data_IF_395545909564
#
_entry.id   IF_395545909564
#
_cell.length_a   1.000
_cell.length_b   1.000
_cell.length_c   1.000
_cell.angle_alpha   90.00
_cell.angle_beta   90.00
_cell.angle_gamma   90.00
#
_symmetry.space_group_name_H-M   'P 1'
#
loop_
_entity.id
_entity.type
_entity.pdbx_description
1 polymer ?
#
# COMPACT_ATOMS: atom_id res chain seq x y z
N UNK A 1 13.22 -2.12 16.02
CA UNK A 1 12.67 -3.66 16.44
C UNK A 1 13.77 -4.12 17.44
N UNK A 2 14.87 -4.14 16.77
CA UNK A 2 16.00 -4.54 17.26
C UNK A 2 17.16 -3.50 17.82
N UNK A 3 17.74 -3.30 18.19
CA UNK A 3 19.15 -2.40 18.26
C UNK A 3 19.76 -1.85 17.29
N UNK A 4 19.45 -0.34 17.03
CA UNK A 4 20.83 0.42 16.17
C UNK A 4 21.91 -0.39 15.23
N UNK A 5 22.99 -1.08 15.73
CA UNK A 5 23.74 -1.74 15.71
C UNK A 5 23.07 -3.02 14.71
N UNK A 6 22.25 -3.60 14.70
CA UNK A 6 21.92 -4.80 14.46
C UNK A 6 20.90 -4.51 12.91
N UNK A 7 20.34 -3.66 13.12
CA UNK A 7 19.21 -3.01 12.06
C UNK A 7 20.14 -2.30 11.36
N UNK A 8 21.23 -1.05 11.20
CA UNK A 8 21.84 -0.33 10.07
C UNK A 8 22.84 -0.75 9.61
N UNK A 9 23.80 -1.70 10.86
CA UNK A 9 25.22 -2.05 10.24
C UNK A 9 24.99 -3.81 10.22
N UNK A 10 25.18 -4.30 11.47
CA UNK A 10 25.75 -5.76 11.93
C UNK A 10 24.58 -6.87 10.38
N UNK A 11 23.12 -6.71 10.74
CA UNK A 11 22.40 -7.20 9.77
C UNK A 11 21.73 -6.88 8.73
N UNK A 12 22.14 -5.56 8.48
CA UNK A 12 21.96 -4.78 6.37
C UNK A 12 22.85 -5.05 5.84
N UNK A 13 22.30 -5.38 4.81
CA UNK A 13 22.87 -5.96 3.49
C UNK A 13 23.61 -4.84 3.04
N UNK A 14 24.62 -3.97 4.08
CA UNK A 14 25.16 -3.20 3.39
C UNK A 14 26.51 -3.49 2.06
N UNK A 15 26.08 -2.43 1.12
CA UNK A 15 27.36 -2.48 -0.10
C UNK A 15 28.70 -2.53 0.57
N UNK A 16 29.45 -3.26 -0.03
CA UNK A 16 30.96 -3.65 -0.24
C UNK A 16 31.78 -3.86 0.98
N UNK A 17 30.17 -5.02 1.47
CA UNK A 17 30.83 -5.32 3.00
C UNK A 17 30.52 -7.12 2.87
N UNK A 18 30.85 -7.77 3.61
CA UNK A 18 30.98 -9.00 3.28
C UNK A 18 29.76 -9.47 5.00
N UNK A 19 28.59 -9.84 4.05
CA UNK A 19 27.39 -10.40 5.29
C UNK A 19 26.65 -11.46 5.34
N UNK A 20 26.71 -12.43 6.57
CA UNK A 20 25.61 -13.37 6.55
C UNK A 20 24.01 -13.15 5.99
N UNK A 21 24.03 -14.09 5.77
CA UNK A 21 22.67 -14.42 4.57
C UNK A 21 21.85 -15.43 4.89
N UNK A 22 20.51 -15.75 4.76
CA UNK A 22 19.89 -17.14 4.42
C UNK A 22 19.16 -16.90 3.12
N UNK A 23 19.89 -17.55 2.40
CA UNK A 23 19.53 -17.80 0.65
C UNK A 23 18.42 -18.58 0.25
N UNK A 24 17.40 -18.00 -0.29
CA UNK A 24 16.79 -18.61 -1.35
C UNK A 24 17.07 -18.68 -2.75
N UNK A 25 17.40 -19.97 -3.31
CA UNK A 25 18.26 -19.75 -4.89
C UNK A 25 17.63 -20.23 -5.68
N UNK A 26 16.97 -20.28 -6.38
CA UNK A 26 16.17 -21.16 -8.12
C UNK A 26 17.14 -21.04 -8.95
N UNK A 27 16.59 -22.09 -9.45
CA UNK A 27 16.93 -22.27 -11.68
C UNK A 27 15.85 -21.69 -12.01
N UNK A 28 15.36 -20.69 -12.65
CA UNK A 28 14.05 -20.63 -13.55
C UNK A 28 14.63 -20.03 -14.83
N UNK A 29 13.48 -20.15 -15.34
CA UNK A 29 13.20 -19.92 -16.93
C UNK A 29 13.18 -18.49 -17.27
N UNK A 30 13.23 -18.19 -18.45
CA UNK A 30 13.12 -16.22 -18.73
C UNK A 30 11.54 -16.23 -18.67
N UNK A 31 10.34 -17.16 -17.74
CA UNK A 31 9.10 -16.13 -17.35
C UNK A 31 8.99 -16.05 -15.96
N UNK A 32 10.40 -17.40 -15.70
CA UNK A 32 10.52 -16.97 -14.29
C UNK A 32 9.24 -18.67 -13.15
N UNK A 33 9.38 -19.68 -13.70
CA UNK A 33 9.31 -20.32 -13.47
C UNK A 33 10.32 -21.75 -13.04
N UNK A 34 10.07 -21.90 -11.79
CA UNK A 34 11.01 -22.76 -10.92
C UNK A 34 11.34 -24.05 -11.48
N UNK A 35 12.36 -24.76 -11.63
CA UNK A 35 12.82 -26.23 -12.10
C UNK A 35 13.38 -26.47 -10.67
N UNK A 36 14.20 -25.79 -10.16
CA UNK A 36 15.26 -26.25 -8.91
C UNK A 36 15.38 -24.72 -7.84
N UNK A 37 15.08 -25.82 -6.85
CA UNK A 37 15.03 -24.85 -5.24
C UNK A 37 16.33 -24.93 -3.99
N UNK A 38 17.04 -24.22 -3.61
CA UNK A 38 18.18 -24.52 -2.74
C UNK A 38 17.50 -23.26 -1.56
N UNK A 39 17.85 -23.66 -0.76
CA UNK A 39 18.01 -22.82 0.74
C UNK A 39 19.12 -23.00 1.46
N UNK A 40 19.51 -22.44 1.82
CA UNK A 40 21.02 -22.26 2.99
C UNK A 40 21.46 -20.82 3.03
N UNK A 41 22.16 -21.23 4.42
CA UNK A 41 23.14 -20.26 5.19
C UNK A 41 24.27 -19.45 4.34
N UNK A 42 24.53 -18.34 3.75
CA UNK A 42 25.53 -18.01 2.98
C UNK A 42 26.08 -16.73 3.51
N UNK A 43 27.70 -16.48 2.60
CA UNK A 43 27.82 -15.04 2.80
C UNK A 43 27.97 -14.56 1.70
N UNK A 44 27.45 -13.36 2.14
CA UNK A 44 27.45 -12.14 0.45
C UNK A 44 28.35 -10.88 0.45
N UNK A 45 28.44 -10.18 -0.59
CA UNK A 45 28.48 -9.11 -0.82
C UNK A 45 27.79 -8.63 -1.78
N UNK A 46 27.08 -7.70 -1.27
CA UNK A 46 26.69 -6.74 -1.93
C UNK A 46 27.13 -5.53 -3.05
N UNK A 47 27.18 -5.88 -4.58
CA UNK A 47 28.12 -5.10 -5.16
C UNK A 47 27.65 -3.65 -4.94
N UNK A 48 26.80 -2.99 -5.00
CA UNK A 48 25.66 -1.60 -4.61
C UNK A 48 24.12 -1.43 -4.04
N UNK A 49 24.49 -0.50 -3.56
CA UNK A 49 22.67 -0.30 -3.06
C UNK A 49 22.36 0.61 -3.68
N UNK A 50 20.48 0.19 -4.28
CA UNK A 50 19.94 0.58 -5.34
C UNK A 50 19.04 0.88 -4.54
N UNK A 51 18.41 2.60 -4.96
CA UNK A 51 17.03 3.10 -4.53
C UNK A 51 16.28 2.61 -5.63
N UNK A 52 14.65 2.14 -5.72
CA UNK A 52 13.91 2.24 -6.46
C UNK A 52 14.17 2.94 -7.47
N UNK A 53 14.40 4.10 -7.51
CA UNK A 53 14.03 5.22 -8.61
C UNK A 53 15.36 5.10 -9.81
N UNK A 54 16.47 4.43 -8.92
CA UNK A 54 17.40 3.90 -9.91
C UNK A 54 17.27 2.78 -10.76
N UNK A 55 16.80 2.25 -9.99
CA UNK A 55 15.96 0.29 -10.92
C UNK A 55 14.98 0.89 -11.61
N UNK A 56 14.06 1.78 -11.44
CA UNK A 56 13.36 2.56 -12.56
C UNK A 56 13.76 3.12 -13.32
N UNK A 57 14.48 3.93 -13.63
CA UNK A 57 15.28 4.37 -14.74
C UNK A 57 16.39 3.99 -15.64
N UNK A 58 16.50 2.37 -15.00
CA UNK A 58 17.33 0.98 -15.84
C UNK A 58 15.97 0.58 -16.72
N UNK A 59 14.27 0.61 -15.93
CA UNK A 59 13.60 -0.34 -16.83
C UNK A 59 12.51 0.48 -17.69
N UNK A 60 12.92 1.79 -17.58
CA UNK A 60 12.08 2.87 -18.57
C UNK A 60 13.57 3.61 -19.63
N UNK A 61 15.02 3.30 -19.43
CA UNK A 61 15.42 3.28 -20.60
C UNK A 61 16.32 1.77 -20.76
N UNK A 62 15.72 0.90 -21.36
CA UNK A 62 16.22 -0.59 -21.66
C UNK A 62 17.49 -0.41 -22.53
N UNK A 63 17.75 0.32 -23.65
CA UNK A 63 18.70 0.36 -24.42
C UNK A 63 19.76 1.31 -24.49
N UNK A 64 19.52 1.91 -23.20
CA UNK A 64 20.63 3.38 -22.74
C UNK A 64 21.59 1.90 -21.94
N UNK A 65 22.71 2.56 -21.73
CA UNK A 65 23.93 2.34 -20.59
C UNK A 65 23.84 3.29 -19.51
N UNK A 66 23.55 3.03 -18.37
CA UNK A 66 23.28 4.36 -17.19
C UNK A 66 25.06 4.74 -17.12
N UNK A 67 24.47 5.86 -16.85
CA UNK A 67 25.76 6.59 -16.56
C UNK A 67 26.41 7.01 -14.92
N UNK A 68 27.64 7.46 -14.70
CA UNK A 68 27.84 7.28 -13.09
C UNK A 68 27.26 8.42 -12.69
N UNK A 69 26.01 8.94 -13.04
CA UNK A 69 25.72 9.70 -12.05
C UNK A 69 23.88 8.69 -11.36
N UNK A 70 23.69 7.90 -12.58
CA UNK A 70 22.59 7.08 -12.52
C UNK A 70 22.53 6.43 -11.82
N UNK A 71 23.41 5.17 -11.25
CA UNK A 71 23.70 3.92 -10.37
C UNK A 71 24.74 5.23 -8.89
N UNK A 72 24.52 4.47 -8.02
CA UNK A 72 25.18 4.04 -6.54
C UNK A 72 26.59 3.50 -6.96
N UNK A 73 27.35 3.70 -5.82
CA UNK A 73 28.97 3.34 -5.94
C UNK A 73 28.66 1.76 -6.22
N UNK A 74 29.69 1.05 -6.82
CA UNK A 74 29.76 -0.79 -7.66
C UNK A 74 30.89 -1.44 -7.01
N UNK A 75 30.98 -1.59 -6.27
CA UNK A 75 31.96 -2.46 -5.68
C UNK A 75 32.22 -4.33 -6.27
N UNK A 76 33.39 -4.54 -6.48
CA UNK A 76 33.55 -6.03 -7.01
C UNK A 76 33.81 -6.22 -8.71
N UNK A 77 34.41 -5.10 -9.06
CA UNK A 77 35.06 -5.22 -10.62
C UNK A 77 33.17 -5.12 -11.55
N UNK A 78 32.51 -5.09 -11.31
CA UNK A 78 30.77 -5.15 -12.03
C UNK A 78 30.37 -3.69 -12.76
N UNK A 79 30.55 -3.89 -13.89
CA UNK A 79 29.97 -2.65 -14.78
C UNK A 79 28.73 -2.09 -14.70
N UNK A 80 28.35 -0.87 -14.91
CA UNK A 80 26.87 -0.54 -14.50
C UNK A 80 26.07 -0.92 -15.40
N UNK A 81 26.67 -1.69 -16.84
CA UNK A 81 25.93 -2.42 -17.71
C UNK A 81 25.71 -3.91 -17.24
N UNK A 82 25.83 -3.95 -16.58
CA UNK A 82 26.24 -5.86 -15.83
C UNK A 82 24.94 -5.53 -14.94
N UNK A 83 25.03 -4.40 -14.28
CA UNK A 83 23.68 -4.01 -13.16
C UNK A 83 22.29 -3.90 -14.13
N UNK A 84 22.73 -3.35 -14.88
CA UNK A 84 21.42 -2.92 -15.63
C UNK A 84 20.80 -4.01 -16.25
N UNK A 85 21.43 -4.80 -17.34
CA UNK A 85 21.30 -5.82 -17.76
C UNK A 85 20.88 -7.02 -16.78
N UNK A 86 21.08 -7.19 -15.97
CA UNK A 86 20.80 -8.16 -14.58
C UNK A 86 18.78 -7.32 -14.21
N UNK A 87 19.20 -6.32 -13.70
CA UNK A 87 17.51 -5.86 -13.25
C UNK A 87 16.69 -5.82 -14.58
N UNK A 88 17.12 -5.43 -15.75
CA UNK A 88 15.94 -5.74 -17.00
C UNK A 88 15.48 -7.19 -16.98
N UNK A 89 16.42 -8.64 -16.73
CA UNK A 89 16.14 -9.97 -16.49
C UNK A 89 15.36 -10.35 -15.30
N UNK A 90 15.54 -9.69 -14.43
CA UNK A 90 14.73 -9.70 -13.03
C UNK A 90 13.31 -9.13 -13.56
N UNK A 91 13.16 -7.70 -13.68
CA UNK A 91 11.56 -7.13 -14.20
C UNK A 91 10.74 -7.99 -14.91
N UNK A 92 11.68 -8.45 -16.28
CA UNK A 92 10.84 -9.12 -17.77
C UNK A 92 10.08 -10.63 -16.69
N UNK A 93 11.20 -11.28 -15.91
CA UNK A 93 10.96 -12.54 -15.18
C UNK A 93 9.59 -11.98 -14.02
N UNK A 94 9.53 -11.07 -13.39
CA UNK A 94 8.96 -10.55 -12.70
C UNK A 94 7.88 -9.95 -13.20
N UNK A 95 7.46 -9.31 -14.31
CA UNK A 95 6.36 -9.29 -15.11
C UNK A 95 5.64 -10.55 -15.30
N UNK A 96 6.14 -11.51 -16.52
CA UNK A 96 5.63 -12.81 -16.38
C UNK A 96 4.52 -13.32 -15.21
N UNK A 97 5.82 -13.16 -13.65
CA UNK A 97 5.38 -13.96 -12.53
C UNK A 97 4.25 -13.20 -12.41
N UNK A 98 4.17 -12.04 -12.06
CA UNK A 98 2.92 -10.99 -11.71
C UNK A 98 1.63 -11.34 -12.85
N UNK A 99 1.55 -10.94 -14.29
CA UNK A 99 0.40 -11.98 -15.20
C UNK A 99 0.20 -12.84 -14.49
N UNK A 100 1.09 -14.12 -14.25
CA UNK A 100 0.56 -15.33 -14.07
C UNK A 100 -0.34 -15.73 -12.92
N UNK A 101 0.64 -14.94 -11.51
CA UNK A 101 -0.53 -14.11 -10.36
C UNK A 101 -1.65 -13.82 -10.58
N UNK A 102 -2.17 -13.01 -11.36
CA UNK A 102 -3.21 -12.21 -11.77
C UNK A 102 -3.76 -13.36 -12.62
N UNK A 103 -3.89 -14.05 -13.71
CA UNK A 103 -4.24 -15.15 -13.94
C UNK A 103 -5.21 -15.75 -13.05
N UNK A 104 -3.95 -16.56 -11.84
CA UNK A 104 -4.36 -17.50 -11.00
C UNK A 104 -5.26 -16.77 -9.90
N UNK A 105 -5.86 -15.29 -9.98
CA UNK A 105 -7.13 -14.72 -9.47
C UNK A 105 -6.40 -13.82 -8.22
N UNK A 106 -5.02 -13.40 -8.49
CA UNK A 106 -4.61 -12.68 -7.20
C UNK A 106 -5.77 -11.22 -7.25
N UNK A 107 -5.94 -10.61 -6.06
CA UNK A 107 -6.57 -9.12 -6.07
C UNK A 107 -5.51 -8.26 -5.94
N UNK A 108 -5.64 -6.92 -5.94
CA UNK A 108 -4.92 -6.05 -6.09
C UNK A 108 -5.70 -4.99 -5.26
N UNK A 109 -5.87 -4.36 -4.22
CA UNK A 109 -6.41 -3.23 -3.63
C UNK A 109 -5.88 -2.31 -3.10
N UNK A 110 -4.58 -1.07 -3.78
CA UNK A 110 -3.91 -0.87 -3.83
C UNK A 110 -4.57 0.22 -3.26
N UNK A 111 -3.72 1.27 -2.28
CA UNK A 111 -4.48 2.36 -2.11
C UNK A 111 -3.10 3.21 -1.83
N UNK A 112 -2.82 4.38 -2.25
CA UNK A 112 -1.23 5.03 -2.24
C UNK A 112 -1.69 5.89 -0.94
N UNK A 113 -0.29 6.40 -1.08
CA UNK A 113 0.14 6.75 0.64
C UNK A 113 0.72 8.19 0.77
N UNK A 114 -0.16 8.77 1.92
CA UNK A 114 0.60 10.16 1.88
C UNK A 114 1.76 10.42 2.68
N UNK A 115 2.60 10.89 2.30
CA UNK A 115 4.14 11.30 2.02
C UNK A 115 4.24 12.31 2.46
N UNK A 116 5.32 13.45 3.31
CA UNK A 116 5.56 14.34 3.30
C UNK A 116 7.36 14.28 3.19
N UNK A 117 7.28 15.85 2.69
CA UNK A 117 8.86 16.40 2.58
C UNK A 117 9.22 17.63 4.07
N UNK A 118 9.97 16.65 4.88
CA UNK A 118 10.83 17.30 6.49
C UNK A 118 11.73 18.52 5.88
N UNK A 119 11.72 19.52 6.72
CA UNK A 119 12.76 20.61 7.18
C UNK A 119 13.86 19.67 7.82
N UNK A 120 14.85 19.37 7.15
CA UNK A 120 15.75 18.38 7.98
C UNK A 120 16.71 18.61 9.51
N UNK A 121 16.54 20.19 9.49
CA UNK A 121 17.27 20.58 11.12
C UNK A 121 15.48 20.89 11.96
N UNK A 122 14.30 21.26 11.04
CA UNK A 122 13.53 21.49 12.33
C UNK A 122 12.21 20.19 12.37
N UNK A 123 12.25 19.37 11.62
CA UNK A 123 11.52 18.29 11.63
C UNK A 123 10.19 18.86 10.72
N UNK A 124 9.72 19.93 10.51
CA UNK A 124 9.16 20.77 10.11
C UNK A 124 8.09 20.04 8.83
N UNK A 125 7.23 20.21 8.07
CA UNK A 125 6.53 19.35 7.10
C UNK A 125 6.45 20.66 5.86
N UNK A 126 7.17 21.01 5.05
CA UNK A 126 7.74 21.67 4.05
C UNK A 126 6.36 21.43 2.15
N UNK A 127 5.97 20.10 2.70
CA UNK A 127 5.13 19.35 1.43
C UNK A 127 4.77 18.28 1.44
N UNK A 128 4.02 17.34 0.79
CA UNK A 128 3.87 16.46 0.53
C UNK A 128 3.42 15.73 -0.64
N UNK A 129 3.13 14.47 -1.06
CA UNK A 129 3.27 14.09 -2.02
C UNK A 129 3.16 12.13 -1.69
N UNK A 130 1.79 11.59 -2.63
CA UNK A 130 1.36 10.95 -2.74
C UNK A 130 2.48 9.48 -3.06
N UNK A 131 2.71 8.57 -2.51
CA UNK A 131 3.76 7.47 -3.06
C UNK A 131 2.96 6.39 -3.92
N UNK A 132 3.37 6.30 -5.19
CA UNK A 132 2.69 5.27 -6.09
C UNK A 132 3.70 3.99 -6.05
N UNK A 133 3.58 3.19 -6.06
CA UNK A 133 4.09 1.85 -6.62
C UNK A 133 4.52 2.04 -8.27
N UNK A 134 6.30 1.85 -8.06
CA UNK A 134 6.34 1.89 -9.53
C UNK A 134 7.26 -0.14 -10.09
N UNK A 135 7.16 0.23 -11.20
CA UNK A 135 7.78 -1.24 -11.97
C UNK A 135 8.83 -1.92 -10.98
N UNK A 136 9.87 -0.83 -10.39
CA UNK A 136 11.01 -1.37 -9.73
C UNK A 136 10.40 -1.88 -8.37
N UNK A 137 9.33 -1.22 -7.88
CA UNK A 137 8.48 -2.16 -6.42
C UNK A 137 8.49 -3.47 -6.83
N UNK A 138 7.94 -3.34 -7.73
CA UNK A 138 6.73 -4.87 -8.26
C UNK A 138 7.68 -5.65 -8.94
N UNK A 139 8.65 -5.28 -9.01
CA UNK A 139 9.90 -6.34 -9.29
C UNK A 139 10.56 -6.69 -8.34
N UNK A 140 10.63 -6.32 -7.38
CA UNK A 140 10.88 -6.85 -6.16
C UNK A 140 9.87 -7.35 -5.39
N UNK A 141 8.81 -7.24 -5.42
CA UNK A 141 7.45 -7.53 -4.93
C UNK A 141 7.34 -9.08 -5.33
N UNK A 142 7.80 -9.33 -6.48
CA UNK A 142 7.08 -10.86 -6.96
C UNK A 142 8.61 -11.87 -6.29
N UNK A 143 9.41 -11.14 -6.42
CA UNK A 143 10.67 -12.37 -5.92
C UNK A 143 10.71 -12.77 -4.55
N UNK A 144 10.40 -11.43 -3.64
CA UNK A 144 9.95 -11.56 -2.17
C UNK A 144 8.56 -12.43 -2.03
N UNK A 145 7.71 -12.64 -2.64
CA UNK A 145 6.44 -13.48 -2.87
C UNK A 145 7.18 -14.49 -2.64
N UNK A 146 8.05 -14.87 -3.98
CA UNK A 146 8.18 -16.68 -4.43
C UNK A 146 9.01 -17.07 -2.97
N UNK A 147 10.11 -16.22 -2.72
CA UNK A 147 10.84 -16.24 -1.23
C UNK A 147 9.56 -16.69 -0.47
N UNK A 148 8.62 -16.30 0.13
CA UNK A 148 7.80 -16.32 1.20
C UNK A 148 6.77 -17.91 1.28
N UNK A 149 6.53 -17.84 -0.25
CA UNK A 149 5.49 -19.13 -0.56
C UNK A 149 6.92 -20.22 -0.78
N UNK A 150 7.63 -20.38 -1.44
CA UNK A 150 8.56 -21.07 -1.38
C UNK A 150 8.80 -21.55 0.19
N UNK A 151 9.40 -20.75 1.02
CA UNK A 151 9.51 -20.84 2.84
C UNK A 151 8.70 -21.68 3.25
N UNK A 152 7.44 -21.47 3.32
CA UNK A 152 6.27 -21.94 3.80
C UNK A 152 6.13 -22.97 3.24
N UNK A 153 6.50 -23.56 2.02
CA UNK A 153 6.18 -25.08 1.94
C UNK A 153 7.18 -25.47 2.51
N UNK A 154 8.36 -25.34 2.62
CA UNK A 154 9.57 -26.21 3.21
C UNK A 154 9.53 -26.06 4.72
N UNK A 155 9.14 -25.40 5.66
CA UNK A 155 8.59 -24.86 7.18
C UNK A 155 7.62 -25.95 7.07
N UNK A 156 6.68 -25.46 6.55
CA UNK A 156 5.55 -26.55 6.73
C UNK A 156 5.45 -28.23 6.56
N UNK A 157 6.55 -28.48 5.71
CA UNK A 157 6.78 -29.91 5.35
C UNK A 157 7.78 -30.75 6.14
N UNK A 158 8.51 -30.13 6.74
CA UNK A 158 8.98 -29.90 7.97
C UNK A 158 8.97 -30.33 9.86
N UNK A 159 7.58 -29.23 9.96
CA UNK A 159 7.49 -28.66 11.25
C UNK A 159 5.68 -28.68 10.93
N UNK A 160 5.26 -29.52 10.80
CA UNK A 160 3.36 -29.58 10.35
C UNK A 160 2.43 -28.95 11.57
N UNK A 161 3.26 -29.10 12.85
CA UNK A 161 2.50 -28.78 13.96
C UNK A 161 2.92 -27.57 14.25
N UNK A 162 3.90 -26.68 14.13
CA UNK A 162 4.78 -25.94 14.85
C UNK A 162 5.19 -24.73 13.69
N UNK A 163 5.02 -24.42 12.23
CA UNK A 163 5.25 -23.77 11.60
C UNK A 163 4.50 -22.39 11.43
N UNK A 164 4.95 -21.03 11.39
CA UNK A 164 4.26 -19.86 11.51
C UNK A 164 4.13 -19.60 10.02
N UNK A 165 2.61 -19.26 9.70
CA UNK A 165 2.12 -19.03 8.59
C UNK A 165 1.44 -18.14 8.63
N UNK A 166 0.75 -17.02 7.53
CA UNK A 166 0.38 -16.55 7.48
C UNK A 166 -1.02 -16.41 6.55
N UNK A 167 -2.30 -16.26 6.91
CA UNK A 167 -3.43 -16.30 5.68
C UNK A 167 -3.84 -15.15 5.97
N UNK A 168 -5.32 -15.22 4.98
CA UNK A 168 -5.92 -14.10 4.26
C UNK A 168 -7.24 -14.70 4.42
N UNK A 169 -8.53 -14.68 5.26
CA UNK A 169 -9.70 -15.14 4.74
C UNK A 169 -10.36 -14.24 3.93
N UNK A 170 -11.63 -14.92 2.95
CA UNK A 170 -12.63 -14.14 2.35
C UNK A 170 -13.62 -12.69 2.69
N UNK A 171 -13.53 -11.91 2.40
CA UNK A 171 -13.94 -10.81 2.68
C UNK A 171 -15.22 -10.87 3.55
N UNK A 172 -15.65 -9.92 4.32
CA UNK A 172 -17.12 -10.05 4.81
C UNK A 172 -18.41 -10.36 3.97
N UNK A 173 -19.11 -11.32 3.40
CA UNK A 173 -19.83 -11.58 2.44
C UNK A 173 -20.84 -10.88 2.72
N UNK A 174 -22.07 -10.66 3.45
CA UNK A 174 -23.06 -9.30 3.39
C UNK A 174 -22.66 -7.84 3.32
N UNK A 175 -21.37 -7.28 3.87
CA UNK A 175 -20.71 -5.85 3.52
C UNK A 175 -20.34 -5.57 2.23
N UNK A 176 -19.80 -6.83 1.65
CA UNK A 176 -19.11 -6.34 0.26
C UNK A 176 -20.61 -6.95 -0.82
N UNK A 177 -21.40 -7.83 -0.55
CA UNK A 177 -22.61 -7.60 -1.47
C UNK A 177 -23.36 -6.30 -1.20
N UNK A 178 -23.64 -5.74 -0.22
CA UNK A 178 -23.60 -4.34 -0.04
C UNK A 178 -22.97 -3.34 -0.84
N UNK A 179 -21.70 -3.39 -1.07
CA UNK A 179 -20.41 -2.58 -1.69
C UNK A 179 -20.82 -2.84 -3.25
N UNK A 180 -21.28 -4.11 -3.61
CA UNK A 180 -21.60 -4.38 -5.49
C UNK A 180 -22.67 -4.03 -5.35
N UNK A 181 -23.69 -3.88 -4.13
CA UNK A 181 -25.33 -3.55 -4.87
C UNK A 181 -25.22 -1.64 -4.78
N UNK A 182 -24.34 -1.52 -4.24
CA UNK A 182 -24.48 0.18 -3.99
C UNK A 182 -23.52 0.95 -5.33
N UNK A 183 -22.33 0.16 -5.63
CA UNK A 183 -21.90 0.19 -7.18
C UNK A 183 -23.04 -0.08 -8.40
N UNK A 184 -23.34 -0.81 -8.25
CA UNK A 184 -24.64 -1.35 -9.40
C UNK A 184 -25.71 -0.14 -9.42
N UNK A 185 -25.78 0.23 -8.49
CA UNK A 185 -26.93 1.32 -8.05
C UNK A 185 -26.64 2.46 -9.28
N UNK A 186 -25.07 3.08 -8.94
CA UNK A 186 -24.34 4.02 -10.13
C UNK A 186 -24.15 3.66 -11.37
N UNK A 187 -24.60 2.46 -12.18
CA UNK A 187 -24.52 1.59 -13.01
C UNK A 187 -22.80 1.14 -13.25
N UNK A 188 -21.97 0.61 -12.18
CA UNK A 188 -21.18 -0.51 -12.45
C UNK A 188 -21.15 -1.16 -11.62
N UNK A 189 -21.17 -2.17 -12.87
CA UNK A 189 -21.40 -4.16 -11.96
C UNK A 189 -20.12 -4.51 -11.62
N UNK A 190 -20.02 -4.70 -10.49
CA UNK A 190 -18.77 -5.76 -9.87
C UNK A 190 -19.14 -7.07 -9.64
N UNK A 191 -18.22 -8.10 -10.34
CA UNK A 191 -18.35 -9.47 -10.00
C UNK A 191 -17.72 -9.65 -8.17
N UNK A 192 -18.18 -10.12 -7.35
CA UNK A 192 -17.60 -10.24 -6.30
C UNK A 192 -17.60 -11.49 -5.62
N UNK A 193 -17.22 -12.31 -6.69
CA UNK A 193 -17.81 -14.41 -6.30
C UNK A 193 -16.18 -14.31 -5.75
N UNK A 194 -15.18 -13.89 -6.19
CA UNK A 194 -14.22 -14.31 -6.31
C UNK A 194 -12.68 -13.46 -6.17
N UNK A 195 -11.52 -13.68 -5.57
CA UNK A 195 -10.66 -12.38 -5.56
C UNK A 195 -10.02 -12.29 -7.13
N UNK A 196 -10.07 -13.37 -7.79
CA UNK A 196 -10.03 -12.89 -9.31
C UNK A 196 -10.46 -12.37 -9.98
N UNK A 197 -12.20 -12.32 -10.07
CA UNK A 197 -13.40 -11.88 -10.43
C UNK A 197 -13.65 -10.03 -9.82
N UNK A 198 -13.30 -10.14 -8.94
CA UNK A 198 -12.98 -8.48 -8.64
C UNK A 198 -12.02 -8.17 -8.95
N UNK A 199 -10.61 -8.35 -8.84
CA UNK A 199 -9.50 -7.94 -9.79
C UNK A 199 -9.99 -7.33 -11.19
N UNK A 200 -10.50 -8.60 -12.04
CA UNK A 200 -10.68 -8.36 -13.38
C UNK A 200 -11.47 -7.70 -13.64
N UNK A 201 -12.90 -7.17 -12.87
CA UNK A 201 -13.79 -6.57 -13.24
C UNK A 201 -12.99 -5.00 -12.72
N UNK A 202 -12.15 -4.80 -11.58
CA UNK A 202 -11.26 -3.31 -11.28
C UNK A 202 -10.51 -3.12 -12.66
N UNK A 203 -10.03 -4.06 -13.35
CA UNK A 203 -8.97 -3.94 -14.45
C UNK A 203 -10.09 -3.28 -15.99
N UNK A 204 -11.21 -3.74 -16.08
CA UNK A 204 -11.68 -3.57 -17.18
C UNK A 204 -12.64 -2.40 -17.15
N UNK A 205 -12.76 -1.58 -15.75
CA UNK A 205 -13.07 -0.76 -15.47
C UNK A 205 -12.19 0.27 -15.44
N UNK A 206 -10.98 0.57 -15.35
CA UNK A 206 -9.71 0.64 -15.08
C UNK A 206 -9.59 1.51 -16.46
N UNK A 207 -9.41 0.43 -17.49
CA UNK A 207 -9.50 0.57 -19.03
C UNK A 207 -10.18 1.47 -19.52
N UNK A 208 -11.41 1.21 -19.51
CA UNK A 208 -12.49 1.67 -19.55
C UNK A 208 -12.36 3.73 -19.26
N UNK A 209 -12.66 3.77 -18.10
CA UNK A 209 -12.04 5.22 -17.62
C UNK A 209 -11.14 5.85 -18.52
N UNK A 210 -9.86 5.01 -18.42
CA UNK A 210 -8.83 6.10 -18.74
C UNK A 210 -9.00 5.81 -20.60
N UNK A 211 -9.52 5.52 -21.27
CA UNK A 211 -9.67 5.73 -22.71
C UNK A 211 -11.06 6.66 -22.67
N UNK A 212 -11.92 7.02 -21.36
CA UNK A 212 -12.98 7.95 -21.41
C UNK A 212 -12.77 8.96 -21.14
N UNK A 213 -11.76 9.38 -19.72
CA UNK A 213 -12.18 9.97 -18.60
C UNK A 213 -10.55 10.87 -18.50
N UNK A 214 -10.95 11.77 -18.14
CA UNK A 214 -9.39 12.54 -17.64
C UNK A 214 -8.27 12.13 -16.64
N UNK A 215 -7.39 11.73 -17.00
CA UNK A 215 -6.25 11.14 -15.99
C UNK A 215 -6.71 11.32 -14.46
N UNK A 216 -6.70 12.32 -13.88
CA UNK A 216 -7.41 12.41 -12.62
C UNK A 216 -8.67 12.28 -12.15
N UNK A 217 -9.70 12.29 -12.86
CA UNK A 217 -11.01 11.91 -12.66
C UNK A 217 -11.21 10.27 -12.99
N UNK A 218 -10.31 9.49 -13.40
CA UNK A 218 -9.91 8.08 -13.62
C UNK A 218 -9.87 7.13 -12.51
N UNK A 219 -8.40 8.33 -11.56
CA UNK A 219 -7.73 7.91 -10.38
C UNK A 219 -8.45 8.12 -9.20
N UNK A 220 -9.16 9.34 -9.04
CA UNK A 220 -10.09 9.55 -7.98
C UNK A 220 -11.75 8.38 -7.70
N UNK A 221 -12.58 8.33 -9.23
CA UNK A 221 -13.29 7.48 -9.42
C UNK A 221 -12.71 5.49 -9.13
N UNK A 222 -11.64 5.26 -9.64
CA UNK A 222 -10.86 4.10 -9.22
C UNK A 222 -10.68 4.22 -7.65
N UNK A 223 -10.11 4.91 -7.06
CA UNK A 223 -10.16 5.23 -5.28
C UNK A 223 -10.78 4.64 -4.63
N UNK A 224 -12.11 5.77 -5.12
CA UNK A 224 -13.68 5.30 -4.03
C UNK A 224 -13.67 3.53 -4.63
N UNK A 225 -14.21 3.46 -5.84
CA UNK A 225 -13.95 1.84 -5.93
C UNK A 225 -13.68 1.02 -5.44
N UNK A 226 -12.31 1.01 -5.32
CA UNK A 226 -11.27 0.33 -4.26
C UNK A 226 -11.49 0.24 -3.02
N UNK A 227 -11.79 1.69 -2.01
CA UNK A 227 -12.16 1.84 -1.24
C UNK A 227 -13.40 1.30 -0.09
N UNK A 228 -14.41 1.30 -1.35
CA UNK A 228 -15.46 0.48 -0.87
C UNK A 228 -15.47 -0.99 -1.03
N UNK A 229 -14.63 -1.72 -1.89
CA UNK A 229 -14.21 -3.00 -1.94
C UNK A 229 -13.05 -3.47 -0.70
N UNK A 230 -12.56 -2.46 -0.27
CA UNK A 230 -11.43 -2.71 0.85
C UNK A 230 -12.07 -2.69 2.06
N UNK A 231 -13.24 -1.93 2.60
CA UNK A 231 -14.22 -1.95 3.84
C UNK A 231 -14.07 -3.56 4.11
N UNK A 232 -14.96 -4.01 3.40
CA UNK A 232 -15.63 -5.50 3.61
C UNK A 232 -14.32 -6.91 4.06
N UNK A 233 -12.84 -6.33 3.70
CA UNK A 233 -12.01 -7.48 3.87
C UNK A 233 -11.67 -7.44 5.12
N UNK A 234 -11.14 -8.80 5.47
CA UNK A 234 -10.72 -9.05 6.73
C UNK A 234 -8.99 -8.86 6.89
N UNK A 235 -8.31 -8.02 7.91
CA UNK A 235 -6.85 -8.28 7.87
C UNK A 235 -6.18 -10.10 7.42
N UNK A 236 -4.99 -9.87 6.69
CA UNK A 236 -4.49 -10.68 7.33
C UNK A 236 -3.83 -11.34 7.87
N UNK A 237 -3.44 -12.47 8.61
CA UNK A 237 -2.96 -12.96 10.05
C UNK A 237 -2.11 -13.55 9.90
N UNK A 238 -1.27 -14.03 10.83
CA UNK A 238 -0.06 -14.41 11.16
C UNK A 238 -1.28 -16.41 12.22
N UNK A 239 -0.24 -17.00 11.82
CA UNK A 239 -1.19 -18.12 12.53
C UNK A 239 0.18 -19.64 12.77
N UNK A 240 -0.33 -20.18 13.97
CA UNK A 240 0.46 -21.46 13.96
C UNK A 240 -0.67 -22.71 13.49
N UNK A 241 0.26 -23.93 12.69
CA UNK A 241 0.08 -24.83 11.42
C UNK A 241 -0.78 -25.99 12.95
N UNK A 242 -0.36 -26.03 13.81
CA UNK A 242 -0.76 -26.68 14.95
C UNK A 242 -2.09 -26.47 15.28
N UNK A 243 -2.62 -25.45 15.58
CA UNK A 243 -3.58 -25.01 16.34
C UNK A 243 -4.94 -24.54 14.78
N UNK A 244 -4.31 -24.52 13.78
CA UNK A 244 -5.53 -24.21 13.08
C UNK A 244 -5.21 -25.55 11.82
N UNK A 245 -5.69 -26.85 12.03
CA UNK A 245 -5.37 -28.13 11.37
C UNK A 245 -5.79 -28.13 9.83
N UNK A 246 -7.00 -27.49 9.33
CA UNK A 246 -7.47 -27.47 8.24
C UNK A 246 -6.77 -27.26 7.12
N UNK A 247 -5.94 -27.36 6.26
CA UNK A 247 -5.41 -26.91 5.33
C UNK A 247 -5.93 -25.62 4.37
N UNK A 248 -7.19 -26.29 4.18
CA UNK A 248 -8.06 -25.17 3.58
C UNK A 248 -8.09 -23.80 3.87
N UNK A 249 -8.17 -23.38 5.20
CA UNK A 249 -7.72 -22.28 6.00
C UNK A 249 -6.58 -22.03 5.95
N UNK A 250 -5.67 -22.38 5.56
CA UNK A 250 -4.67 -21.75 5.13
C UNK A 250 -4.21 -20.76 4.03
N UNK A 251 -5.45 -20.88 3.06
CA UNK A 251 -4.82 -19.74 2.04
C UNK A 251 -4.87 -18.13 2.13
N UNK A 252 -4.55 -17.68 1.08
CA UNK A 252 -4.32 -16.20 1.62
C UNK A 252 -5.56 -15.72 0.51
N UNK A 253 -6.59 -15.05 0.47
CA UNK A 253 -7.89 -14.65 -0.52
C UNK A 253 -6.98 -13.58 -1.27
N UNK A 254 -6.58 -12.67 -0.92
CA UNK A 254 -6.02 -11.86 -2.11
C UNK A 254 -4.64 -12.21 -2.96
N UNK A 255 -4.07 -13.08 -2.21
CA UNK A 255 -2.63 -13.23 -3.32
C UNK A 255 -3.53 -14.55 -3.84
N UNK A 256 -4.03 -15.42 -3.76
CA UNK A 256 -5.15 -16.09 -4.41
C UNK A 256 -4.33 -17.93 -4.91
N UNK A 257 -3.12 -17.70 -3.47
CA UNK A 257 -2.36 -19.09 -2.92
C UNK A 257 -2.89 -19.78 -1.60
N UNK A 258 -2.08 -21.04 -1.78
CA UNK A 258 -2.91 -22.23 -0.68
C UNK A 258 -1.92 -21.80 0.73
N UNK A 259 -1.07 -21.22 0.29
CA UNK A 259 -0.04 -21.09 1.60
C UNK A 259 1.27 -19.76 1.30
N UNK A 260 1.33 -19.14 2.32
CA UNK A 260 2.10 -18.22 2.60
C UNK A 260 2.35 -18.11 3.85
N UNK A 261 3.60 -17.48 4.08
CA UNK A 261 4.41 -16.69 5.40
C UNK A 261 5.31 -15.11 5.25
N UNK A 262 5.41 -15.01 6.09
CA UNK A 262 6.84 -13.67 5.88
C UNK A 262 8.26 -14.40 6.35
N UNK A 263 9.00 -14.35 5.67
CA UNK A 263 10.53 -14.61 5.65
C UNK A 263 11.52 -13.34 5.38
N UNK A 264 11.10 -12.68 4.64
CA UNK A 264 12.33 -11.57 3.67
C UNK A 264 12.70 -10.02 4.23
N UNK A 265 11.91 -10.23 5.66
CA UNK A 265 12.42 -9.13 6.43
C UNK A 265 12.64 -9.18 7.93
N UNK A 266 13.77 -10.03 8.46
CA UNK A 266 14.00 -10.42 9.91
C UNK A 266 14.10 -8.76 10.87
N UNK A 267 15.22 -8.40 9.97
CA UNK A 267 15.46 -6.93 11.02
C UNK A 267 13.95 -5.99 11.71
N UNK A 268 12.80 -6.26 11.18
CA UNK A 268 11.66 -5.82 10.81
C UNK A 268 10.67 -6.18 11.62
N UNK A 269 10.52 -7.75 11.66
CA UNK A 269 9.52 -8.15 11.91
C UNK A 269 9.95 -9.29 12.48
N UNK A 270 9.36 -9.80 13.89
CA UNK A 270 9.09 -10.85 14.24
C UNK A 270 8.85 -12.26 13.87
N UNK A 271 7.58 -12.31 13.16
CA UNK A 271 7.66 -13.64 12.55
C UNK A 271 8.25 -14.13 11.43
N UNK A 272 9.27 -13.47 10.51
CA UNK A 272 9.92 -13.32 9.80
C UNK A 272 11.64 -14.03 10.48
N UNK A 273 11.74 -13.35 12.09
CA UNK A 273 12.79 -14.34 13.30
C UNK A 273 12.24 -15.72 13.32
N UNK A 274 11.34 -15.76 13.70
CA UNK A 274 10.34 -16.98 13.83
C UNK A 274 10.80 -17.81 12.50
N UNK A 275 10.25 -17.64 11.80
CA UNK A 275 10.21 -18.38 10.07
C UNK A 275 11.76 -18.43 10.15
N UNK A 276 12.73 -18.03 10.21
CA UNK A 276 14.19 -18.19 9.94
C UNK A 276 14.71 -19.44 10.93
N UNK A 277 14.50 -19.09 12.29
CA UNK A 277 14.59 -20.74 13.40
C UNK A 277 14.02 -21.80 12.42
N UNK A 278 12.62 -21.83 12.53
CA UNK A 278 12.41 -23.16 11.53
C UNK A 278 12.62 -23.80 10.38
N UNK A 279 13.32 -22.46 9.62
CA UNK A 279 14.02 -22.89 8.26
C UNK A 279 15.12 -23.57 9.07
N UNK A 280 15.73 -22.47 9.80
CA UNK A 280 17.16 -23.35 10.19
C UNK A 280 17.35 -24.88 10.92
N UNK A 281 16.46 -24.89 11.59
CA UNK A 281 16.15 -26.48 12.13
C UNK A 281 15.34 -27.39 11.10
N UNK A 282 14.80 -26.64 9.55
CA UNK A 282 14.58 -27.77 8.43
C UNK A 282 15.87 -28.64 7.52
N UNK A 283 16.61 -27.37 7.52
CA UNK A 283 17.79 -27.53 7.31
C UNK A 283 19.07 -28.20 8.15
N UNK A 284 18.54 -28.60 9.61
CA UNK A 284 19.76 -29.05 10.31
C UNK A 284 20.45 -28.37 10.56
N UNK A 285 20.72 -27.06 10.97
CA UNK A 285 21.47 -25.86 11.43
C UNK A 285 21.33 -26.26 12.37
N UNK A 286 20.46 -25.97 13.12
CA UNK A 286 20.18 -26.00 14.60
C UNK A 286 19.33 -26.74 15.53
N UNK A 287 18.98 -27.37 16.33
CA UNK A 287 17.65 -27.97 16.91
C UNK A 287 16.70 -27.15 17.15
N UNK A 288 15.48 -27.30 16.69
CA UNK A 288 14.20 -26.64 17.22
C UNK A 288 14.17 -26.96 18.44
N UNK A 289 13.71 -25.59 19.53
CA UNK A 289 13.20 -25.92 20.39
C UNK A 289 11.47 -26.45 20.57
N UNK A 290 11.31 -27.55 20.97
CA UNK A 290 9.99 -28.39 21.04
C UNK A 290 8.94 -27.49 21.57
N UNK A 291 8.25 -26.49 21.40
CA UNK A 291 7.03 -25.85 21.96
C UNK A 291 5.79 -26.53 21.50
N UNK A 292 4.79 -26.02 22.81
CA UNK A 292 3.75 -26.65 22.45
C UNK A 292 3.09 -25.41 21.13
N UNK A 293 1.85 -25.69 20.53
CA UNK A 293 1.50 -25.26 19.33
C UNK A 293 0.59 -24.14 19.85
N UNK A 294 0.39 -24.26 20.64
CA UNK A 294 -0.47 -22.81 21.75
C UNK A 294 0.60 -21.73 22.21
N UNK A 295 1.44 -22.41 22.46
CA UNK A 295 2.36 -21.05 22.69
C UNK A 295 2.88 -20.54 21.52
N UNK A 296 3.48 -21.20 20.20
CA UNK A 296 3.63 -20.39 19.16
C UNK A 296 2.11 -19.75 18.54
N UNK A 297 1.15 -19.94 18.68
CA UNK A 297 -0.07 -19.48 18.23
C UNK A 297 -0.26 -18.38 19.15
N UNK A 298 0.26 -17.99 20.45
CA UNK A 298 0.00 -16.64 21.21
C UNK A 298 1.36 -16.15 20.28
N UNK A 299 2.52 -16.25 20.33
CA UNK A 299 3.14 -15.50 19.35
C UNK A 299 2.92 -14.79 18.14
N UNK A 300 2.02 -15.36 17.77
CA UNK A 300 1.47 -14.96 16.28
C UNK A 300 0.41 -13.75 16.48
N UNK A 301 -0.58 -14.29 17.76
CA UNK A 301 -1.42 -13.46 17.80
C UNK A 301 -0.66 -12.18 18.42
N UNK A 302 -0.13 -11.66 19.48
CA UNK A 302 1.14 -11.14 19.70
C UNK A 302 1.26 -10.02 18.51
N UNK A 303 1.73 -10.91 17.55
CA UNK A 303 2.48 -10.23 16.27
C UNK A 303 1.59 -9.82 14.98
N UNK A 304 0.37 -10.23 15.47
CA UNK A 304 -1.06 -9.79 14.96
C UNK A 304 -1.36 -8.20 15.53
N UNK A 305 -1.81 -8.10 16.69
CA UNK A 305 -1.84 -7.42 17.54
C UNK A 305 -0.69 -6.05 17.38
N UNK A 306 0.50 -6.38 17.41
CA UNK A 306 1.75 -5.55 17.07
C UNK A 306 1.40 -4.99 15.64
N UNK A 307 0.80 -5.19 14.52
CA UNK A 307 1.12 -5.30 13.02
C UNK A 307 -0.25 -4.40 13.15
N UNK A 308 -1.36 -4.34 13.71
CA UNK A 308 -2.40 -3.53 13.75
C UNK A 308 -2.01 -2.07 14.32
N UNK A 309 -1.16 -2.29 15.61
CA UNK A 309 -0.74 -1.25 16.75
C UNK A 309 0.35 -0.34 15.57
N UNK A 310 1.24 -1.45 14.81
CA UNK A 310 2.10 -0.13 14.38
C UNK A 310 1.09 0.49 12.38
N UNK A 311 0.17 -0.29 12.04
CA UNK A 311 -0.43 0.24 10.96
C UNK A 311 -1.17 1.88 11.96
N UNK A 312 -2.17 1.77 12.98
CA UNK A 312 -2.84 2.68 13.43
C UNK A 312 -1.99 3.54 13.51
N UNK A 313 -0.86 3.64 13.95
CA UNK A 313 0.45 4.36 14.93
C UNK A 313 0.82 5.23 13.04
N UNK A 314 1.23 4.39 12.03
CA UNK A 314 1.65 5.34 10.89
C UNK A 314 0.52 6.38 10.29
N UNK A 315 -0.89 5.59 10.23
CA UNK A 315 -1.50 6.55 9.76
C UNK A 315 -2.10 7.48 10.41
N UNK A 316 -1.81 7.54 12.47
CA UNK A 316 -2.10 8.81 12.84
C UNK A 316 -1.11 9.92 12.99
N UNK A 317 0.40 9.09 12.77
CA UNK A 317 1.71 10.33 12.29
C UNK A 317 1.28 10.93 10.91
N UNK A 318 0.63 10.38 9.82
CA UNK A 318 0.88 11.17 8.73
C UNK A 318 -0.48 12.16 8.90
N UNK A 319 -1.47 11.84 9.56
CA UNK A 319 -2.88 12.64 10.16
C UNK A 319 -2.06 13.90 10.88
N UNK A 320 -1.30 13.92 11.79
CA UNK A 320 -0.44 14.52 12.99
C UNK A 320 0.84 15.85 11.81
N UNK A 321 1.31 15.00 11.27
CA UNK A 321 2.09 15.89 10.09
C UNK A 321 0.71 16.48 8.93
N UNK A 322 -0.14 16.26 8.72
CA UNK A 322 -1.12 17.03 8.04
C UNK A 322 -1.40 17.84 8.57
N UNK A 323 -2.15 17.97 9.61
CA UNK A 323 -2.01 18.67 10.87
C UNK A 323 -2.09 19.82 11.28
N UNK A 324 -0.27 19.88 11.48
CA UNK A 324 0.54 20.48 11.30
C UNK A 324 0.95 21.42 10.43
N UNK A 325 0.56 20.83 8.89
CA UNK A 325 1.22 21.49 7.76
C UNK A 325 -0.33 22.24 7.48
N UNK A 326 -1.37 21.87 7.63
CA UNK A 326 -2.86 23.00 7.76
C UNK A 326 -2.41 24.19 8.65
N UNK A 327 -1.57 23.82 9.72
CA UNK A 327 -1.56 25.23 10.94
C UNK A 327 -0.53 26.03 10.44
N UNK A 328 0.37 25.64 10.05
CA UNK A 328 1.36 26.80 9.29
C UNK A 328 1.20 26.82 7.55
N UNK A 329 0.45 26.62 7.48
CA UNK A 329 0.27 27.25 5.80
C UNK A 329 -0.98 27.51 5.97
N UNK A 330 -2.05 27.74 7.13
CA UNK A 330 -3.31 27.92 6.45
C UNK A 330 -4.41 26.56 6.24
N UNK A 331 -5.72 27.51 5.37
CA UNK A 331 -6.77 26.16 4.95
C UNK A 331 -5.64 25.71 3.48
N UNK A 332 -5.86 24.38 3.24
CA UNK A 332 -5.53 23.64 2.18
C UNK A 332 -6.68 23.62 1.46
N UNK A 333 -7.07 24.31 0.28
CA UNK A 333 -7.89 23.65 -0.65
C UNK A 333 -7.58 22.41 -1.35
N UNK A 334 -8.60 21.08 -1.63
CA UNK A 334 -8.38 20.74 -2.34
C UNK A 334 -9.62 20.14 -3.42
N UNK A 335 -9.38 19.51 -4.52
CA UNK A 335 -10.73 18.63 -5.25
C UNK A 335 -10.62 17.34 -4.14
N UNK A 336 -11.75 16.81 -4.67
CA UNK A 336 -12.50 15.43 -3.56
C UNK A 336 -13.25 14.95 -4.45
N UNK A 337 -13.60 13.63 -3.96
CA UNK A 337 -14.61 13.09 -4.81
C UNK A 337 -15.25 12.49 -3.61
N UNK A 338 -16.94 12.51 -3.57
CA UNK A 338 -17.69 11.78 -2.62
C UNK A 338 -17.47 10.09 -2.73
N UNK A 339 -17.50 9.64 -1.51
CA UNK A 339 -17.25 7.94 -1.70
C UNK A 339 -18.35 7.39 -0.88
N UNK A 340 -19.20 8.74 -0.20
CA UNK A 340 -20.82 7.72 0.55
C UNK A 340 -21.13 8.73 1.40
N UNK A 341 -22.47 8.66 1.26
CA UNK A 341 -23.54 9.75 1.73
C UNK A 341 -24.04 9.25 3.23
N UNK A 342 -24.05 9.57 4.06
CA UNK A 342 -25.24 9.60 5.18
C UNK A 342 -26.42 10.73 4.94
N UNK A 343 -27.27 10.79 6.08
CA UNK A 343 -28.21 11.79 6.56
C UNK A 343 -27.77 13.39 7.12
N UNK A 344 -26.61 12.98 7.69
CA UNK A 344 -26.10 14.26 8.02
C UNK A 344 -24.42 14.52 8.04
N UNK A 345 -24.10 13.54 6.96
CA UNK A 345 -22.61 13.82 6.70
C UNK A 345 -22.61 13.08 4.96
N UNK A 346 -21.49 13.39 4.56
CA UNK A 346 -20.83 12.47 3.59
C UNK A 346 -19.54 12.55 3.29
N UNK A 347 -18.77 11.49 2.76
CA UNK A 347 -17.34 10.86 2.95
C UNK A 347 -16.44 11.22 1.59
N UNK A 348 -15.69 11.55 1.50
CA UNK A 348 -14.86 12.35 0.40
C UNK A 348 -13.42 11.65 0.25
N UNK A 349 -12.72 11.32 -0.59
CA UNK A 349 -11.47 11.04 -1.25
C UNK A 349 -11.00 12.42 -1.63
N UNK A 350 -9.94 12.44 -0.60
CA UNK A 350 -8.78 13.65 -1.36
C UNK A 350 -7.79 13.00 -2.40
N UNK A 351 -7.66 12.90 -3.56
CA UNK A 351 -7.23 12.30 -4.43
C UNK A 351 -5.35 12.63 -4.07
N UNK A 352 -5.13 13.74 -4.31
CA UNK A 352 -3.53 14.38 -4.03
C UNK A 352 -2.89 14.15 -2.67
N UNK A 353 -3.73 13.81 -1.80
CA UNK A 353 -3.54 12.97 -0.25
C UNK A 353 -4.10 11.73 0.65
N UNK A 354 -4.23 11.30 -1.20
CA UNK A 354 -4.94 9.81 -0.79
C UNK A 354 -5.49 9.57 1.07
N UNK A 355 -6.28 10.67 1.37
CA UNK A 355 -6.95 10.26 2.34
C UNK A 355 -8.74 10.66 2.57
N UNK A 356 -9.51 9.94 3.17
CA UNK A 356 -10.72 10.11 3.26
C UNK A 356 -10.95 11.02 4.61
N UNK A 357 -11.97 11.53 4.05
CA UNK A 357 -12.70 12.42 5.42
C UNK A 357 -14.06 12.80 5.20
N UNK A 358 -14.30 13.07 6.50
CA UNK A 358 -15.66 13.12 6.72
C UNK A 358 -16.32 14.63 6.20
N UNK A 359 -17.12 15.10 5.68
CA UNK A 359 -18.17 16.54 5.57
C UNK A 359 -19.30 16.46 6.27
N UNK A 360 -18.85 17.18 7.42
CA UNK A 360 -20.71 17.10 8.42
C UNK A 360 -21.68 18.54 8.00
N UNK A 361 -22.39 18.40 7.70
CA UNK A 361 -23.20 19.35 7.13
C UNK A 361 -23.56 20.39 8.10
N UNK A 362 -23.60 20.45 9.46
CA UNK A 362 -24.06 21.09 10.77
C UNK A 362 -22.37 22.07 10.16
N UNK A 363 -21.57 21.90 9.56
CA UNK A 363 -20.35 22.86 9.29
C UNK A 363 -20.60 23.69 8.20
N UNK A 364 -21.35 23.54 7.32
CA UNK A 364 -21.81 24.23 5.65
C UNK A 364 -22.76 25.09 5.99
N UNK A 365 -22.48 26.46 5.31
CA UNK A 365 -23.47 27.38 5.04
C UNK A 365 -24.55 26.78 4.23
N UNK A 366 -25.51 26.09 4.84
CA UNK A 366 -26.71 25.11 4.08
C UNK A 366 -28.11 26.15 4.42
N UNK A 367 -28.71 26.77 3.68
CA UNK A 367 -30.20 26.80 3.45
C UNK A 367 -31.72 25.51 4.01
N UNK A 368 -31.03 24.87 3.05
CA UNK A 368 -31.75 23.03 3.70
C UNK A 368 -30.91 22.31 3.02
N UNK A 369 -31.23 21.03 3.53
CA UNK A 369 -30.91 19.84 3.26
C UNK A 369 -32.33 18.52 3.17
N UNK A 370 -31.96 17.93 1.89
CA UNK A 370 -32.70 16.98 1.78
C UNK A 370 -32.62 15.49 1.81
N UNK A 371 -32.43 14.38 2.48
CA UNK A 371 -31.84 13.28 1.89
C UNK A 371 -32.63 12.50 1.90
N UNK A 372 -32.05 11.53 0.70
CA UNK A 372 -32.72 10.72 -0.25
C UNK A 372 -32.63 9.29 -0.23
N UNK A 373 -32.66 8.31 -0.77
CA UNK A 373 -32.57 6.64 -1.30
C UNK A 373 -33.36 6.39 -2.12
N UNK A 374 -33.38 6.76 -3.46
CA UNK A 374 -33.72 6.18 -4.66
C UNK A 374 -32.89 5.28 -5.13
N UNK A 375 -33.58 4.13 -5.27
CA UNK A 375 -33.23 2.43 -6.06
C UNK A 375 -31.97 2.16 -4.86
N UNK A 376 -32.27 2.77 -3.10
CA UNK A 376 -31.07 2.11 -2.55
C UNK A 376 -29.39 2.76 -2.67
N UNK A 377 -29.01 3.63 -3.49
CA UNK A 377 -28.18 4.67 -3.49
C UNK A 377 -28.51 5.95 -2.83
N UNK A 378 -27.59 6.44 -1.98
CA UNK A 378 -28.12 7.48 -0.77
C UNK A 378 -27.73 9.06 -1.69
N UNK A 379 -28.80 9.84 -1.49
CA UNK A 379 -28.48 11.05 -2.52
C UNK A 379 -28.55 12.18 -1.40
N UNK A 380 -28.16 13.32 -1.59
CA UNK A 380 -28.56 14.38 -0.52
C UNK A 380 -27.97 16.03 -1.15
N UNK A 381 -29.53 16.03 -1.47
CA UNK A 381 -29.35 17.85 -1.45
C UNK A 381 -29.43 19.18 -1.02
N UNK A 382 -28.20 19.72 -1.41
CA UNK A 382 -28.30 20.96 -0.54
C UNK A 382 -28.01 22.26 -1.25
N UNK A 383 -29.29 22.88 -0.46
CA UNK A 383 -29.65 24.35 -1.29
C UNK A 383 -28.42 25.37 0.26
N UNK A 384 -27.12 25.84 -1.12
CA UNK A 384 -26.47 26.50 -0.68
C UNK A 384 -26.97 27.95 -0.06
N UNK A 385 -26.41 28.83 0.79
CA UNK A 385 -27.55 30.37 1.13
C UNK A 385 -26.94 31.38 -0.45
N UNK A 386 -27.67 31.87 -0.16
CA UNK A 386 -26.97 33.09 -0.93
C UNK A 386 -26.23 34.16 -0.30
N UNK A 387 -24.66 34.56 -0.64
CA UNK A 387 -24.27 35.53 -0.44
C UNK A 387 -24.34 36.89 -1.29
N UNK A 388 -24.08 37.93 -0.73
CA UNK A 388 -23.85 39.16 -1.83
C UNK A 388 -23.34 39.37 -2.80
N UNK A 389 -22.43 38.03 -3.47
CA UNK A 389 -22.10 38.00 -4.66
C UNK A 389 -22.57 37.17 -5.11
N UNK A 390 -23.32 35.75 -4.98
CA UNK A 390 -23.79 34.92 -5.62
C UNK A 390 -24.82 34.45 -5.00
N UNK A 391 -26.06 33.59 -6.01
CA UNK A 391 -27.64 33.92 -5.64
C UNK A 391 -27.16 32.26 -5.21
N UNK A 392 -28.40 31.72 -4.47
CA UNK A 392 -28.42 30.68 -3.36
C UNK A 392 -29.26 29.47 -4.79
N UNK A 393 -28.21 28.38 -4.50
CA UNK A 393 -27.48 27.14 -5.53
C UNK A 393 -27.99 26.21 -5.00
N UNK A 394 -28.60 24.78 -5.53
CA UNK A 394 -29.08 23.76 -5.13
C UNK A 394 -28.29 22.89 -5.67
N UNK A 395 -27.36 21.61 -5.29
CA UNK A 395 -25.98 21.16 -5.07
C UNK A 395 -26.76 19.25 -4.62
N UNK A 396 -27.10 18.37 -5.99
CA UNK A 396 -27.07 16.73 -5.36
C UNK A 396 -25.73 16.04 -5.25
N UNK A 397 -25.40 15.83 -4.28
CA UNK A 397 -24.35 15.23 -3.51
C UNK A 397 -24.76 13.67 -3.59
N UNK A 398 -24.02 12.74 -4.48
CA UNK A 398 -24.24 11.30 -4.87
C UNK A 398 -22.80 10.66 -4.79
N UNK A 399 -22.94 9.54 -5.22
CA UNK A 399 -21.58 8.97 -5.35
C UNK A 399 -20.63 9.13 -6.00
N UNK A 400 -19.63 9.60 -6.34
CA UNK A 400 -18.51 10.31 -7.43
C UNK A 400 -19.17 11.49 -7.62
N UNK A 401 -19.91 12.24 -6.97
CA UNK A 401 -19.73 13.81 -6.82
C UNK A 401 -18.59 14.53 -6.74
N UNK A 402 -18.14 15.16 -7.45
CA UNK A 402 -17.15 16.10 -7.53
C UNK A 402 -17.11 17.08 -6.46
N UNK A 403 -16.38 17.19 -5.57
CA UNK A 403 -16.73 18.40 -4.90
C UNK A 403 -15.32 19.40 -4.38
N UNK A 404 -14.95 20.55 -4.20
CA UNK A 404 -13.63 21.46 -3.50
C UNK A 404 -14.13 20.96 -2.16
N UNK A 405 -12.88 20.37 -1.12
CA UNK A 405 -12.98 20.77 0.25
C UNK A 405 -11.95 21.62 0.68
N UNK A 406 -12.09 22.13 2.04
CA UNK A 406 -11.09 23.14 2.75
C UNK A 406 -10.72 21.97 3.83
N UNK A 407 -9.24 21.68 3.99
CA UNK A 407 -8.72 21.89 5.27
C UNK A 407 -8.47 22.53 6.14
N UNK A 408 -9.19 22.99 7.27
CA UNK A 408 -8.99 24.30 8.21
C UNK A 408 -8.71 23.69 9.78
N UNK A 409 -7.92 24.31 9.91
CA UNK A 409 -7.08 24.48 11.66
C UNK A 409 -8.45 24.57 12.52
N UNK A 410 -8.42 23.66 13.37
CA UNK A 410 -9.61 23.67 14.46
C UNK A 410 -9.16 24.52 15.86
N UNK A 411 -9.10 24.75 16.56
CA UNK A 411 -9.18 25.86 18.22
C UNK A 411 -8.36 24.41 18.92
N UNK A 412 -8.88 22.93 18.59
CA UNK A 412 -7.66 22.20 19.19
C UNK A 412 -6.36 21.97 18.64
N UNK A 413 -4.83 22.44 19.07
CA UNK A 413 -3.90 22.01 18.23
C UNK A 413 -3.97 20.70 17.80
N UNK A 414 -3.04 20.72 16.53
CA UNK A 414 -2.93 19.33 15.84
C UNK A 414 -4.44 18.77 15.32
N UNK A 415 -5.47 19.35 15.40
CA UNK A 415 -6.64 18.93 14.55
C UNK A 415 -7.15 20.06 13.56
N UNK A 416 -7.61 19.36 12.66
CA UNK A 416 -8.08 19.89 11.23
C UNK A 416 -9.51 19.26 11.32
N UNK A 417 -10.35 20.32 10.48
CA UNK A 417 -11.74 19.35 10.09
C UNK A 417 -11.46 19.66 8.58
N UNK A 418 -12.58 19.11 7.55
CA UNK A 418 -12.95 19.23 6.38
C UNK A 418 -13.80 19.68 5.88
N UNK A 419 -14.24 20.73 5.26
CA UNK A 419 -15.46 21.39 5.07
C UNK A 419 -15.56 21.14 3.43
N UNK A 420 -16.77 21.30 3.14
CA UNK A 420 -17.23 21.37 1.66
C UNK A 420 -17.20 23.18 1.28
N UNK A 421 -16.85 23.45 0.09
CA UNK A 421 -16.50 24.72 -0.31
C UNK A 421 -17.93 24.43 -0.94
N UNK A 422 -18.77 25.63 -1.15
CA UNK A 422 -20.00 26.52 -2.66
C UNK A 422 -19.56 25.71 -3.98
N UNK A 423 -20.26 25.00 -4.70
CA UNK A 423 -20.34 24.79 -6.21
C UNK A 423 -19.35 26.42 -6.52
N UNK A 424 -18.51 26.09 -7.39
CA UNK A 424 -18.06 27.34 -8.24
C UNK A 424 -16.58 28.02 -7.10
N UNK A 425 -16.99 28.15 -6.35
CA UNK A 425 -15.36 28.45 -5.63
C UNK A 425 -14.29 27.85 -6.24
N UNK A 426 -13.24 29.21 -6.49
CA UNK A 426 -11.95 28.68 -7.25
C UNK A 426 -11.31 28.23 -6.26
N UNK A 427 -10.69 27.21 -6.79
CA UNK A 427 -9.75 26.41 -6.03
C UNK A 427 -8.12 27.01 -5.68
N UNK A 428 -7.80 28.52 -6.56
CA UNK A 428 -6.80 29.45 -6.68
C UNK A 428 -7.33 30.18 -5.39
N UNK A 429 -7.08 30.59 -4.08
CA UNK A 429 -7.38 31.58 -3.60
C UNK A 429 -5.60 31.92 -2.97
N UNK A 430 -5.29 33.67 -3.00
CA UNK A 430 -4.27 34.16 -2.68
C UNK A 430 -3.82 33.27 -1.04
N UNK A 431 -2.91 32.20 -0.77
CA UNK A 431 -2.55 31.81 0.37
C UNK A 431 -1.61 30.58 -0.08
N UNK A 432 -0.05 31.40 0.11
CA UNK A 432 1.18 29.93 -0.92
C UNK A 432 0.24 28.53 -1.26
N UNK A 433 -0.46 28.27 -2.48
CA UNK A 433 -0.54 27.21 -2.98
C UNK A 433 0.76 26.17 -2.89
N UNK A 434 0.49 25.55 -1.71
CA UNK A 434 1.32 24.34 -1.82
C UNK A 434 0.59 23.25 -2.86
N UNK A 435 1.15 23.44 -3.79
CA UNK A 435 1.63 22.26 -5.12
C UNK A 435 1.83 20.68 -4.35
N UNK A 436 1.40 20.40 -4.46
CA UNK A 436 2.44 18.54 -4.60
C UNK A 436 3.78 18.91 -5.54
N UNK A 437 4.66 18.65 -4.24
CA UNK A 437 6.25 18.95 -4.69
C UNK A 437 6.44 17.84 -5.41
N UNK A 438 6.76 17.97 -6.77
CA UNK A 438 6.65 17.09 -7.86
C UNK A 438 8.31 16.82 -7.41
N UNK A 439 8.46 15.41 -7.31
CA UNK A 439 9.69 14.55 -6.64
C UNK A 439 11.30 15.23 -7.57
N UNK A 440 11.50 16.53 -6.58
CA UNK A 440 12.73 16.87 -7.47
C UNK A 440 13.64 15.58 -6.66
N UNK A 441 14.30 15.37 -7.74
CA UNK A 441 15.86 14.48 -7.25
C UNK A 441 16.40 15.55 -6.26
N UNK A 442 16.30 15.03 -4.90
CA UNK A 442 17.39 15.00 -3.91
C UNK A 442 18.34 14.11 -3.96
N UNK A 443 19.87 14.88 -4.48
CA UNK A 443 21.31 13.58 -4.49
C UNK A 443 20.98 13.07 -2.70
N UNK A 444 20.73 11.83 -2.76
CA UNK A 444 20.86 10.92 -1.63
C UNK A 444 22.02 11.24 -0.69
N UNK A 445 22.65 11.80 -0.63
CA UNK A 445 23.84 12.12 0.19
C UNK A 445 24.43 12.35 1.43
N UNK A 446 22.66 13.04 2.10
CA UNK A 446 22.28 13.90 3.64
C UNK A 446 21.62 13.42 3.67
N UNK A 447 21.32 11.83 3.91
CA UNK A 447 20.62 11.18 4.77
C UNK A 447 21.07 9.92 5.32
N UNK A 448 22.80 9.96 5.47
CA UNK A 448 23.34 9.36 6.40
C UNK A 448 23.27 9.76 8.02
N UNK A 449 23.00 10.51 8.70
CA UNK A 449 23.08 11.36 9.94
C UNK A 449 21.35 11.44 10.47
N UNK A 450 21.09 9.77 10.71
CA UNK A 450 19.49 9.75 12.36
C UNK A 450 19.81 8.51 12.65
#
# INVERSE_FOLDING_TARGET
MLPRLLCEDLCSLNPAEDRLAFSVVWKLDTEGRVFDEWFGRTVIRSCTKLAYEHAQRIIENPDSEPGEEDLPPIDGGWSRKDIAERVLVLHKMAQCMRQRRTDDGALRLDQPKLCFQLDGPKGAPTGFYTYNQQDSNRLIEEFMLLANMAVAARILRSYPQLSVLRRHTPPQEGPLADAARLLKGVGLEIDVETSGTVHDSLQAMAAAWQAELPPQEAIARMAVVVNLLSRPMNPAEYFCSGVLTEAAQYRHYALSVPLYTHFTSPIRRYPDVLVHRLLAAALQYEPLEQLPPIIVQRLCVRCNEKKLSARLCSEACSLLFLAHMVDLCGPIRQPAIVMGVLDKSFDVFIPEMAISRRVYIDKLEVESVEFTKQTGVPRLKLTWRATDTEPSIDQIIELFTPVTVSLEATDMPLKFSTVALRPGAAVEGEGAALRPVERRCVPTAELDEA
#
